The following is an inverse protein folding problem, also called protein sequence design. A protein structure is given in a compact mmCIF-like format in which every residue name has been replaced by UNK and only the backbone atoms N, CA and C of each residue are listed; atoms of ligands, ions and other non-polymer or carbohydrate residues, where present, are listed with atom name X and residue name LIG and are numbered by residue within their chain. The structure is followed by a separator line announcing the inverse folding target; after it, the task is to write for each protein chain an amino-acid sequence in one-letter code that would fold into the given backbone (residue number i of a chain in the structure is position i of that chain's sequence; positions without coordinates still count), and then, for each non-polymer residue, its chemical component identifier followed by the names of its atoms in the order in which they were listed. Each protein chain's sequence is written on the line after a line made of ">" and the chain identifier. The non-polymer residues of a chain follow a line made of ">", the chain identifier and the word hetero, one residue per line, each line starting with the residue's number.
data_IF_881582677184
#
_entry.id   IF_881582677184
#
_cell.length_a   1.000
_cell.length_b   1.000
_cell.length_c   1.000
_cell.angle_alpha   90.00
_cell.angle_beta   90.00
_cell.angle_gamma   90.00
#
_symmetry.space_group_name_H-M   'P 1'
#
loop_
_entity.id
_entity.type
_entity.pdbx_description
1 polymer ?
#
# COMPACT_ATOMS: atom_id res chain seq x y z
N UNK A 1 -3.60 -54.62 -27.71
CA UNK A 1 -3.19 -52.84 -26.52
C UNK A 1 -3.23 -52.05 -28.08
N UNK A 2 -4.43 -51.45 -28.25
CA UNK A 2 -4.78 -50.35 -29.34
C UNK A 2 -6.02 -49.57 -28.44
N UNK A 3 -6.37 -49.29 -27.06
CA UNK A 3 -7.10 -48.47 -25.70
C UNK A 3 -6.83 -48.03 -25.12
N UNK A 4 -5.06 -47.82 -24.86
CA UNK A 4 -4.15 -46.65 -24.46
C UNK A 4 -4.19 -45.83 -24.77
N UNK A 5 -4.19 -45.06 -26.59
CA UNK A 5 -3.94 -44.20 -27.09
C UNK A 5 -5.18 -43.86 -27.77
N UNK A 6 -6.54 -44.49 -27.10
CA UNK A 6 -8.09 -43.54 -27.53
C UNK A 6 -8.08 -42.89 -26.25
N UNK A 7 -7.80 -43.47 -25.11
CA UNK A 7 -7.72 -42.65 -23.56
C UNK A 7 -6.68 -41.03 -23.73
N UNK A 8 -5.78 -41.39 -24.54
CA UNK A 8 -4.93 -39.86 -24.44
C UNK A 8 -4.98 -39.02 -25.44
N UNK A 9 -6.16 -38.88 -26.14
CA UNK A 9 -6.73 -38.25 -27.33
C UNK A 9 -7.61 -37.57 -26.73
N UNK A 10 -8.62 -38.07 -25.50
CA UNK A 10 -10.26 -37.57 -24.78
C UNK A 10 -9.95 -36.75 -23.73
N UNK A 11 -8.70 -37.06 -23.43
CA UNK A 11 -8.17 -36.06 -22.08
C UNK A 11 -7.49 -34.81 -22.75
N UNK A 12 -7.61 -34.10 -24.08
CA UNK A 12 -6.90 -33.08 -24.65
C UNK A 12 -7.83 -31.77 -25.19
N UNK A 13 -9.02 -32.52 -24.44
CA UNK A 13 -10.79 -31.36 -25.36
C UNK A 13 -11.56 -30.83 -24.45
N UNK A 14 -11.20 -30.59 -23.25
CA UNK A 14 -12.00 -29.87 -22.45
C UNK A 14 -11.24 -28.52 -21.57
N UNK A 15 -10.39 -28.28 -22.08
CA UNK A 15 -9.87 -26.31 -21.99
C UNK A 15 -10.84 -25.81 -22.76
N UNK A 16 -12.02 -25.83 -23.00
CA UNK A 16 -13.25 -24.74 -23.19
C UNK A 16 -12.98 -23.97 -22.36
N UNK A 17 -12.91 -23.08 -22.63
CA UNK A 17 -12.66 -20.94 -21.72
C UNK A 17 -14.50 -21.31 -20.60
N UNK A 18 -13.85 -21.39 -19.72
CA UNK A 18 -14.97 -21.21 -18.69
C UNK A 18 -15.13 -19.24 -18.65
N UNK A 19 -15.98 -18.96 -19.83
CA UNK A 19 -16.51 -18.16 -20.22
C UNK A 19 -17.61 -17.36 -18.40
N UNK A 20 -17.14 -17.02 -17.58
CA UNK A 20 -18.35 -17.01 -16.39
C UNK A 20 -18.99 -15.64 -16.85
N UNK A 21 -19.80 -15.65 -17.57
CA UNK A 21 -20.72 -14.31 -17.59
C UNK A 21 -21.84 -14.78 -16.84
N UNK A 22 -21.54 -14.03 -15.27
CA UNK A 22 -21.90 -13.74 -13.86
C UNK A 22 -23.11 -12.42 -14.12
N UNK A 23 -24.44 -13.09 -14.75
CA UNK A 23 -25.70 -12.16 -14.08
C UNK A 23 -25.44 -13.04 -12.78
N UNK A 24 -25.09 -12.43 -11.92
CA UNK A 24 -25.71 -12.59 -10.43
C UNK A 24 -25.53 -11.27 -10.10
N UNK A 25 -26.81 -10.39 -9.56
CA UNK A 25 -26.96 -9.91 -8.95
C UNK A 25 -26.07 -10.10 -7.22
N UNK A 26 -25.15 -10.40 -6.84
CA UNK A 26 -24.44 -10.94 -5.70
C UNK A 26 -24.14 -9.36 -5.67
N UNK A 27 -24.94 -8.28 -5.24
CA UNK A 27 -24.03 -7.20 -4.44
C UNK A 27 -23.40 -7.92 -3.17
N UNK A 28 -22.22 -8.20 -4.25
CA UNK A 28 -20.78 -7.08 -2.95
C UNK A 28 -21.14 -5.86 -2.49
N UNK A 29 -20.46 -5.60 -1.43
CA UNK A 29 -21.12 -4.08 -0.64
C UNK A 29 -20.45 -3.17 -1.77
N UNK A 30 -21.09 -1.98 -2.39
CA UNK A 30 -20.28 -1.44 -2.71
C UNK A 30 -19.46 -0.71 -2.86
N UNK A 31 -18.26 -1.21 -2.66
CA UNK A 31 -16.94 -0.38 -1.93
C UNK A 31 -16.91 0.50 -2.20
N UNK A 32 -17.46 1.73 -1.13
CA UNK A 32 -16.56 3.20 -1.74
C UNK A 32 -15.83 3.02 -2.51
N UNK A 33 -15.72 3.98 -3.71
CA UNK A 33 -14.72 3.88 -4.22
C UNK A 33 -13.91 4.19 -3.92
N UNK A 34 -13.27 5.18 -2.40
CA UNK A 34 -12.13 5.54 -1.78
C UNK A 34 -11.86 4.13 -1.01
N UNK A 35 -12.76 3.26 -0.73
CA UNK A 35 -12.05 1.95 -0.25
C UNK A 35 -11.80 1.37 -1.06
N UNK A 36 -12.30 0.84 -2.31
CA UNK A 36 -11.77 0.36 -3.48
C UNK A 36 -10.05 0.35 -3.77
N UNK A 37 -10.01 2.31 -3.91
CA UNK A 37 -8.28 2.65 -4.01
C UNK A 37 -7.49 2.09 -2.84
N UNK A 38 -8.09 2.46 -1.86
CA UNK A 38 -7.39 2.30 -0.33
C UNK A 38 -6.68 0.54 -0.05
N UNK A 39 -7.51 -0.37 -0.64
CA UNK A 39 -7.41 -1.38 -0.98
C UNK A 39 -6.44 -2.05 -1.82
N UNK A 40 -6.56 -1.62 -2.86
CA UNK A 40 -5.72 -1.69 -4.27
C UNK A 40 -4.27 -0.95 -3.93
N UNK A 41 -4.19 0.05 -3.50
CA UNK A 41 -3.08 0.42 -2.99
C UNK A 41 -2.03 -0.40 -1.65
N UNK A 42 -3.31 -1.20 -1.01
CA UNK A 42 -2.17 -2.32 -0.27
C UNK A 42 -1.79 -3.48 -0.67
N UNK A 43 -2.79 -4.11 -1.53
CA UNK A 43 -2.26 -5.07 -2.15
C UNK A 43 -1.00 -4.64 -3.81
N UNK A 44 -0.83 -3.44 -3.61
CA UNK A 44 0.11 -3.16 -4.61
C UNK A 44 1.33 -2.84 -3.78
N UNK A 45 1.11 -2.02 -2.93
CA UNK A 45 2.35 -2.22 -1.75
C UNK A 45 2.89 -4.01 -1.08
N UNK A 46 1.73 -4.44 -0.87
CA UNK A 46 2.52 -6.02 -0.41
C UNK A 46 3.34 -6.48 -1.74
N UNK A 47 2.68 -6.24 -2.57
CA UNK A 47 3.24 -6.75 -4.23
C UNK A 47 4.90 -6.66 -4.37
N UNK A 48 4.99 -4.76 -4.26
CA UNK A 48 5.88 -4.18 -4.31
C UNK A 48 7.18 -4.53 -3.50
N UNK A 49 6.37 -4.75 -2.00
CA UNK A 49 7.25 -4.98 -0.83
C UNK A 49 7.98 -6.55 -0.36
N UNK A 50 7.32 -7.17 -1.73
CA UNK A 50 7.94 -8.83 -1.64
C UNK A 50 8.51 -8.87 -3.16
N UNK A 51 8.83 -7.82 -3.93
CA UNK A 51 9.70 -8.03 -5.30
C UNK A 51 10.96 -8.09 -5.69
N UNK A 52 11.30 -9.32 -5.39
CA UNK A 52 12.83 -9.57 -5.52
C UNK A 52 13.25 -9.40 -7.33
N UNK A 53 13.53 -8.01 -7.69
CA UNK A 53 13.89 -8.25 -8.25
C UNK A 53 15.27 -7.98 -8.87
N UNK A 54 15.59 -9.60 -10.13
CA UNK A 54 17.13 -9.85 -10.37
C UNK A 54 17.71 -8.33 -11.42
N UNK A 55 17.28 -7.86 -12.04
CA UNK A 55 17.71 -6.86 -12.94
C UNK A 55 17.25 -5.63 -12.59
N UNK A 56 18.35 -4.42 -12.96
CA UNK A 56 17.78 -3.27 -12.39
C UNK A 56 17.19 -2.58 -13.75
N UNK A 57 16.94 -3.03 -14.62
CA UNK A 57 16.25 -2.35 -15.51
C UNK A 57 15.09 -2.76 -15.61
N UNK A 58 14.72 -3.78 -15.42
CA UNK A 58 13.32 -4.47 -14.78
C UNK A 58 12.76 -3.85 -14.12
N UNK A 59 13.19 -3.79 -12.99
CA UNK A 59 12.94 -2.79 -11.66
C UNK A 59 12.35 -1.26 -12.19
N UNK A 60 13.33 -0.92 -12.45
CA UNK A 60 13.22 0.78 -13.71
C UNK A 60 12.05 0.91 -14.26
N UNK A 61 12.07 0.10 -14.96
CA UNK A 61 10.49 -0.45 -16.13
C UNK A 61 9.13 -0.66 -15.19
N UNK A 62 9.40 -1.38 -14.04
CA UNK A 62 8.31 -1.37 -13.21
C UNK A 62 7.90 -0.34 -12.43
N UNK A 63 8.79 0.75 -11.48
CA UNK A 63 8.62 1.75 -10.93
C UNK A 63 8.04 3.12 -12.07
N UNK A 64 8.48 2.89 -13.80
CA UNK A 64 7.71 3.85 -14.64
C UNK A 64 6.47 3.55 -14.78
N UNK A 65 6.12 2.40 -14.64
CA UNK A 65 4.49 1.82 -14.68
C UNK A 65 3.88 2.33 -13.98
N UNK A 66 4.70 2.11 -12.40
CA UNK A 66 3.31 2.41 -11.27
C UNK A 66 3.85 4.11 -11.63
N UNK A 67 4.32 4.85 -11.62
CA UNK A 67 5.07 6.09 -11.64
C UNK A 67 3.24 6.86 -12.89
N UNK A 68 3.28 5.91 -14.00
CA UNK A 68 2.50 6.16 -15.17
C UNK A 68 1.06 5.81 -14.61
N UNK A 69 1.08 4.50 -14.03
CA UNK A 69 -0.42 4.54 -13.19
C UNK A 69 -0.80 5.66 -12.56
N UNK A 70 0.29 6.14 -11.60
CA UNK A 70 -0.19 6.82 -10.41
C UNK A 70 -0.64 8.37 -11.01
N UNK A 71 0.17 9.30 -12.24
CA UNK A 71 0.22 10.26 -12.85
C UNK A 71 -1.38 9.93 -13.64
N UNK A 72 -1.57 9.18 -13.83
CA UNK A 72 -2.65 8.62 -15.02
C UNK A 72 -4.36 8.64 -14.01
N UNK A 73 -4.13 7.82 -12.95
CA UNK A 73 -5.48 7.68 -12.03
C UNK A 73 -5.22 9.76 -11.33
N UNK A 74 -4.18 10.46 -10.72
CA UNK A 74 -4.39 11.59 -10.74
C UNK A 74 -5.26 12.43 -11.81
N UNK A 75 -4.64 11.91 -13.14
CA UNK A 75 -5.43 13.03 -14.01
C UNK A 75 -6.44 12.55 -14.07
N UNK A 76 -7.16 11.57 -14.30
CA UNK A 76 -8.55 11.21 -14.10
C UNK A 76 -9.29 11.13 -12.88
N UNK A 77 -8.70 10.83 -11.88
CA UNK A 77 -9.42 11.00 -10.77
C UNK A 77 -8.89 11.25 -9.45
N UNK A 78 -9.00 12.64 -9.09
CA UNK A 78 -7.94 13.35 -7.91
C UNK A 78 -8.42 12.93 -6.41
N UNK A 79 -9.76 11.81 -6.41
CA UNK A 79 -10.67 11.63 -5.38
C UNK A 79 -9.87 10.24 -5.13
N UNK A 80 -9.82 9.61 -5.89
CA UNK A 80 -9.31 8.17 -6.14
C UNK A 80 -7.70 8.12 -5.68
N UNK A 81 -6.97 8.97 -6.78
CA UNK A 81 -5.78 9.21 -6.35
C UNK A 81 -5.23 9.33 -4.80
N UNK A 82 -5.65 10.25 -4.02
CA UNK A 82 -5.70 10.40 -2.83
C UNK A 82 -5.96 9.27 -1.96
N UNK A 83 -7.07 8.61 -1.97
CA UNK A 83 -7.29 7.59 -1.32
C UNK A 83 -6.04 6.38 -1.53
N UNK A 84 -5.52 6.38 -3.18
CA UNK A 84 -4.48 5.44 -3.35
C UNK A 84 -3.17 5.50 -2.85
N UNK A 85 -2.74 6.99 -2.50
CA UNK A 85 -2.12 7.11 -2.13
C UNK A 85 -1.62 7.44 -0.52
N UNK A 86 -2.78 7.36 0.14
CA UNK A 86 -3.08 7.13 1.47
C UNK A 86 -2.76 5.76 1.61
N UNK A 87 -3.75 5.09 1.24
CA UNK A 87 -3.26 3.51 0.94
C UNK A 87 -2.12 2.79 1.06
N UNK A 88 -1.63 3.41 -0.12
CA UNK A 88 0.31 3.37 -0.34
C UNK A 88 0.98 4.28 1.08
N UNK A 89 1.02 5.06 1.70
CA UNK A 89 1.62 5.23 2.85
C UNK A 89 1.57 4.75 3.84
N UNK A 90 -0.19 4.34 4.59
CA UNK A 90 -0.23 3.59 5.75
C UNK A 90 -0.23 2.29 5.27
N UNK A 91 0.31 1.28 4.30
CA UNK A 91 0.93 0.21 4.07
C UNK A 91 2.55 0.00 4.17
N UNK A 92 3.26 1.27 3.65
CA UNK A 92 4.70 1.60 3.72
C UNK A 92 4.90 1.94 4.66
N UNK A 93 3.77 2.56 5.98
CA UNK A 93 4.16 2.99 7.10
C UNK A 93 4.07 1.43 7.93
N UNK A 94 3.24 0.83 7.70
CA UNK A 94 3.18 -0.05 8.48
C UNK A 94 4.42 -1.42 8.30
N UNK A 95 4.85 -1.69 7.10
CA UNK A 95 5.61 -2.14 6.70
C UNK A 95 7.14 -1.55 7.53
N UNK A 96 7.50 -0.44 6.96
CA UNK A 96 8.81 -0.07 7.90
C UNK A 96 8.69 -0.32 9.78
N UNK A 97 7.28 -0.49 10.22
CA UNK A 97 7.26 -1.23 11.48
C UNK A 97 7.61 -2.33 11.71
N UNK A 98 7.47 -3.58 10.67
CA UNK A 98 7.79 -4.69 10.98
C UNK A 98 9.26 -4.82 10.24
N UNK A 99 9.46 -4.28 9.33
CA UNK A 99 10.89 -4.41 8.25
C UNK A 99 12.28 -4.35 8.99
N UNK A 100 12.69 -5.31 9.26
CA UNK A 100 13.79 -5.38 10.44
C UNK A 100 15.34 -5.62 9.19
N UNK A 101 16.22 -5.89 9.95
CA UNK A 101 17.56 -5.70 9.16
C UNK A 101 17.53 -7.10 7.85
N UNK A 102 16.38 -7.88 8.20
CA UNK A 102 16.37 -8.84 7.05
C UNK A 102 15.46 -8.60 5.86
N UNK A 103 15.31 -7.60 6.19
CA UNK A 103 14.46 -6.71 4.70
C UNK A 103 15.26 -6.42 3.90
N UNK A 104 15.42 -6.68 2.78
CA UNK A 104 16.38 -6.39 1.43
C UNK A 104 15.02 -5.37 0.63
N UNK A 105 15.79 -4.14 0.04
CA UNK A 105 14.87 -3.56 -0.67
C UNK A 105 15.58 -3.23 -1.64
N UNK A 106 15.88 -2.60 -2.64
CA UNK A 106 16.49 -1.69 -3.61
C UNK A 106 16.52 -0.41 -3.29
N UNK A 107 17.45 0.32 -3.68
CA UNK A 107 17.42 1.48 -4.20
C UNK A 107 15.97 2.49 -4.16
N UNK A 108 16.09 1.94 -5.21
CA UNK A 108 14.40 2.14 -6.32
C UNK A 108 13.15 2.65 -5.03
N UNK A 109 13.19 0.97 -4.34
CA UNK A 109 11.87 0.90 -3.77
C UNK A 109 12.20 1.85 -2.38
N UNK A 110 13.38 2.12 -1.72
CA UNK A 110 13.60 3.02 -0.72
C UNK A 110 13.24 4.74 -1.14
N UNK A 111 13.26 5.04 -2.98
CA UNK A 111 13.14 6.43 -3.18
C UNK A 111 11.87 6.33 -3.47
N UNK A 112 10.98 5.39 -3.96
CA UNK A 112 9.38 5.02 -3.90
C UNK A 112 8.70 5.24 -2.22
N UNK A 113 9.56 4.94 -1.23
CA UNK A 113 8.85 4.55 0.18
C UNK A 113 9.15 6.03 0.48
N UNK A 114 10.13 6.96 0.23
CA UNK A 114 10.34 8.17 0.39
C UNK A 114 9.51 9.41 0.19
N UNK A 115 8.41 8.92 -1.19
CA UNK A 115 7.91 10.09 -2.22
C UNK A 115 6.79 9.37 -1.40
N UNK A 116 5.85 8.08 -0.57
CA UNK A 116 4.84 7.80 -0.37
C UNK A 116 4.65 8.63 1.55
N UNK A 117 5.56 8.44 2.06
CA UNK A 117 6.32 8.94 3.20
C UNK A 117 6.15 10.72 3.17
N UNK A 118 6.78 10.99 2.10
CA UNK A 118 6.73 12.72 1.74
C UNK A 118 5.02 13.08 0.90
N UNK A 119 4.16 11.91 0.79
CA UNK A 119 3.47 12.47 0.44
C UNK A 119 2.32 13.04 1.30
N UNK A 120 2.38 14.60 1.54
CA UNK A 120 1.76 15.50 2.60
C UNK A 120 1.05 15.47 1.60
N UNK A 121 -0.75 15.00 1.99
CA UNK A 121 -1.97 15.77 1.71
C UNK A 121 -1.63 17.25 2.68
N UNK A 122 -1.91 18.36 1.66
CA UNK A 122 -1.95 19.66 2.43
C UNK A 122 -3.35 19.75 3.18
N UNK A 123 -4.11 18.92 3.29
CA UNK A 123 -5.45 19.26 3.99
C UNK A 123 -5.63 17.93 4.51
N UNK A 124 -5.31 17.85 5.74
CA UNK A 124 -4.83 16.60 6.83
C UNK A 124 -4.99 17.47 7.72
N UNK A 125 -6.14 17.41 9.32
CA UNK A 125 -5.73 18.30 10.32
C UNK A 125 -4.78 17.84 11.01
N UNK A 126 -3.28 17.90 11.16
CA UNK A 126 -2.85 17.31 12.03
C UNK A 126 -2.87 17.07 13.50
N UNK A 127 -3.87 16.19 13.85
CA UNK A 127 -4.36 16.13 15.72
C UNK A 127 -3.17 15.96 15.97
N UNK A 128 -2.41 17.01 16.23
CA UNK A 128 -0.99 16.92 17.55
C UNK A 128 -2.44 17.33 18.34
N UNK A 129 -2.46 16.34 19.62
CA UNK A 129 -2.81 16.52 20.88
C UNK A 129 -1.57 16.70 21.46
N UNK A 130 -0.90 17.47 21.24
CA UNK A 130 0.18 17.91 22.94
C UNK A 130 -0.51 18.02 23.65
N UNK A 131 -0.80 17.12 24.73
CA UNK A 131 -1.71 17.37 25.88
C UNK A 131 0.15 18.52 26.73
N UNK A 132 -0.35 19.78 26.34
CA UNK A 132 0.71 19.97 27.78
C UNK A 132 0.37 20.08 29.01
N UNK A 133 0.61 19.25 29.59
CA UNK A 133 0.27 18.94 31.00
C UNK A 133 1.52 20.25 31.68
N UNK A 134 0.84 21.74 31.78
CA UNK A 134 1.28 22.37 32.63
C UNK A 134 1.21 22.35 33.83
N UNK A 135 2.02 21.15 34.47
CA UNK A 135 2.34 21.38 35.94
C UNK A 135 3.19 22.20 36.01
N UNK A 136 3.11 23.36 36.96
CA UNK A 136 3.56 24.03 37.54
C UNK A 136 3.72 23.96 39.11
N UNK A 137 4.73 22.90 39.06
CA UNK A 137 5.40 23.00 39.94
C UNK A 137 5.68 24.51 40.95
N UNK A 138 5.53 25.19 42.12
CA UNK A 138 5.62 26.02 42.95
C UNK A 138 6.71 25.35 43.86
N UNK A 139 8.00 25.95 43.63
CA UNK A 139 9.08 25.75 44.75
C UNK A 139 8.90 26.35 45.70
N UNK A 140 8.60 25.80 47.69
CA UNK A 140 8.32 26.87 48.04
C UNK A 140 10.11 27.33 48.46
N UNK A 141 10.08 29.00 48.95
CA UNK A 141 10.83 29.32 49.04
C UNK A 141 11.21 29.46 51.17
N UNK A 142 12.04 28.64 51.54
CA UNK A 142 12.54 28.96 52.84
C UNK A 142 13.56 29.94 52.89
N UNK A 143 12.94 30.66 53.76
CA UNK A 143 14.30 31.55 54.19
C UNK A 143 14.66 31.08 55.95
N UNK A 144 16.13 31.29 55.52
CA UNK A 144 16.71 31.25 57.09
C UNK A 144 16.84 32.47 57.94
N UNK A 145 16.07 32.56 58.44
CA UNK A 145 16.35 33.97 59.36
C UNK A 145 17.50 33.46 60.14
N UNK A 146 18.64 33.94 60.46
CA UNK A 146 20.00 33.96 61.45
C UNK A 146 19.85 35.66 62.18
N UNK A 147 19.53 35.69 63.41
CA UNK A 147 20.06 36.28 63.98
C UNK A 147 21.21 36.69 64.40
#
# INVERSE_FOLDING_TARGET
>A
MKHTEFFIMLLALTFSTVMVAQEKGTEAPELDRDSYYEQRAREDAEYEQALEMRNEEDEKDFWKDQDKYEKDLRKRDKKAYKAYMKGKRDAYAEHAAHCDNHCHHSDHYHRQAQIYYTYHEYHYPRSSTVVQSRVRVATPRVGLSIF
#
